data_IF_545925229034
#
_entry.id   IF_545925229034
#
_cell.length_a   1.000
_cell.length_b   1.000
_cell.length_c   1.000
_cell.angle_alpha   90.00
_cell.angle_beta   90.00
_cell.angle_gamma   90.00
#
_symmetry.space_group_name_H-M   'P 1'
#
loop_
_entity.id
_entity.type
_entity.pdbx_description
1 polymer ?
#
# COMPACT_ATOMS: atom_id res chain seq x y z
N UNK A 1 13.36 1.15 23.55
CA UNK A 1 12.75 0.87 23.84
C UNK A 1 11.56 0.88 22.50
N UNK A 2 10.94 -0.10 21.82
CA UNK A 2 10.39 0.19 20.24
C UNK A 2 9.02 0.06 20.84
N UNK A 3 8.57 0.70 22.22
CA UNK A 3 6.88 0.35 22.79
C UNK A 3 6.22 1.06 21.83
N UNK A 4 6.69 2.18 21.29
CA UNK A 4 5.52 3.49 20.38
C UNK A 4 5.71 3.08 19.15
N UNK A 5 6.93 1.91 18.24
CA UNK A 5 6.79 1.87 16.70
C UNK A 5 6.40 0.46 16.36
N UNK A 6 6.11 0.12 15.13
CA UNK A 6 6.03 -1.21 14.54
C UNK A 6 6.30 -1.41 13.21
N UNK A 7 5.87 -2.42 12.82
CA UNK A 7 6.64 -2.38 11.18
C UNK A 7 5.82 -3.78 11.23
N UNK A 8 4.70 -3.76 10.36
CA UNK A 8 4.25 -4.95 9.59
C UNK A 8 4.01 -5.06 8.20
N UNK A 9 4.01 -6.24 7.66
CA UNK A 9 3.91 -6.38 6.32
C UNK A 9 2.76 -7.71 5.38
N UNK A 10 2.21 -6.90 4.88
CA UNK A 10 0.88 -7.55 3.87
C UNK A 10 1.07 -8.12 2.39
N UNK A 11 0.44 -9.08 2.18
CA UNK A 11 -0.13 -9.46 0.90
C UNK A 11 -0.78 -8.30 0.37
N UNK A 12 -0.56 -7.66 -0.90
CA UNK A 12 -1.33 -6.94 -1.65
C UNK A 12 -1.95 -7.28 -2.34
N UNK A 13 -2.78 -6.99 -3.10
CA UNK A 13 -3.70 -7.53 -3.99
C UNK A 13 -4.49 -6.62 -4.65
N UNK A 14 -3.89 -5.81 -5.47
CA UNK A 14 -4.52 -3.89 -5.72
C UNK A 14 -5.33 -4.29 -7.14
N UNK A 15 -6.17 -4.11 -7.12
CA UNK A 15 -6.84 -3.83 -8.15
C UNK A 15 -7.26 -2.24 -9.08
N UNK A 16 -7.13 -2.06 -9.90
CA UNK A 16 -7.74 -0.90 -10.33
C UNK A 16 -7.98 -0.30 -12.02
N UNK A 17 -8.57 0.16 -12.42
CA UNK A 17 -8.40 0.69 -13.98
C UNK A 17 -7.96 2.13 -14.60
N UNK A 18 -6.69 2.04 -15.26
CA UNK A 18 -5.74 2.67 -15.72
C UNK A 18 -6.88 3.65 -16.99
N UNK A 19 -7.60 4.78 -16.73
CA UNK A 19 -8.80 5.48 -17.62
C UNK A 19 -7.78 6.70 -18.70
N UNK A 20 -7.71 6.32 -19.47
CA UNK A 20 -7.59 7.55 -20.80
C UNK A 20 -8.82 8.03 -21.37
N UNK A 21 -9.13 8.98 -20.19
CA UNK A 21 -10.36 10.21 -20.28
C UNK A 21 -10.20 10.37 -21.79
N UNK A 22 -9.63 10.70 -22.32
CA UNK A 22 -9.36 11.71 -23.79
C UNK A 22 -10.11 10.50 -24.64
N UNK A 23 -9.61 9.18 -24.82
CA UNK A 23 -9.82 7.96 -25.74
C UNK A 23 -11.15 7.47 -24.77
N UNK A 24 -12.13 7.86 -24.19
CA UNK A 24 -12.64 7.21 -23.40
C UNK A 24 -12.37 5.60 -23.22
N UNK A 25 -11.14 5.14 -22.67
CA UNK A 25 -10.94 3.58 -22.81
C UNK A 25 -10.24 3.72 -21.37
N UNK A 26 -9.97 2.23 -21.05
CA UNK A 26 -9.91 1.85 -20.23
C UNK A 26 -9.28 0.42 -20.01
N UNK A 27 -7.94 0.31 -19.23
CA UNK A 27 -7.42 -0.68 -18.96
C UNK A 27 -7.31 -1.10 -17.57
N UNK A 28 -8.11 -2.74 -17.31
CA UNK A 28 -7.62 -3.26 -15.93
C UNK A 28 -6.60 -3.34 -15.54
N UNK A 29 -6.19 -3.38 -14.19
CA UNK A 29 -4.38 -3.16 -14.04
C UNK A 29 -4.71 -4.20 -12.31
N UNK A 30 -4.29 -5.41 -11.90
CA UNK A 30 -4.14 -5.99 -10.78
C UNK A 30 -2.86 -5.90 -10.64
N UNK A 31 -1.86 -5.59 -9.78
CA UNK A 31 -0.85 -5.91 -8.95
C UNK A 31 -1.22 -6.24 -7.69
N UNK A 32 -0.19 -7.92 -7.65
CA UNK A 32 -0.11 -8.49 -6.57
C UNK A 32 1.10 -7.84 -6.04
N UNK A 33 1.72 -7.62 -4.62
CA UNK A 33 2.41 -6.86 -4.06
C UNK A 33 2.55 -7.27 -2.66
N UNK A 34 3.77 -6.48 -1.96
CA UNK A 34 3.97 -6.18 -0.77
C UNK A 34 3.79 -5.16 -0.08
N UNK A 35 3.09 -4.88 0.91
CA UNK A 35 2.83 -3.70 1.75
C UNK A 35 3.41 -3.62 2.63
N UNK A 36 4.57 -2.92 3.37
CA UNK A 36 4.98 -2.94 4.11
C UNK A 36 4.29 -1.52 5.26
N UNK A 37 3.94 -1.18 6.05
CA UNK A 37 3.35 -0.20 7.17
C UNK A 37 5.18 -0.05 8.32
N UNK A 38 5.62 0.99 8.60
CA UNK A 38 5.77 1.64 9.88
C UNK A 38 4.98 2.64 10.08
N UNK A 39 4.25 2.15 11.46
CA UNK A 39 3.73 2.86 12.86
C UNK A 39 4.15 3.24 13.82
N UNK A 40 3.70 4.54 13.94
CA UNK A 40 4.32 5.36 15.04
C UNK A 40 3.15 5.72 16.15
N UNK A 41 3.34 5.15 17.68
CA UNK A 41 2.15 5.57 18.82
C UNK A 41 2.23 6.98 19.46
N UNK A 42 0.90 7.40 18.97
CA UNK A 42 0.96 9.02 19.75
C UNK A 42 -0.47 8.83 19.83
N UNK A 43 -0.93 8.55 21.39
CA UNK A 43 -2.32 8.84 21.79
C UNK A 43 -3.46 7.33 20.98
N UNK A 44 -2.71 6.91 19.40
CA UNK A 44 -3.07 5.94 18.65
C UNK A 44 -2.21 5.48 17.51
N UNK A 45 -2.33 4.43 17.29
CA UNK A 45 -1.32 4.04 16.11
C UNK A 45 -1.41 4.62 14.93
N UNK A 46 -0.67 5.22 14.48
CA UNK A 46 -0.41 5.74 13.25
C UNK A 46 0.31 5.50 11.88
N UNK A 47 -0.11 5.41 11.01
CA UNK A 47 0.82 5.27 9.74
C UNK A 47 2.06 6.48 9.56
N UNK A 48 3.50 5.87 9.79
CA UNK A 48 4.01 7.04 9.42
C UNK A 48 4.74 6.89 8.16
N UNK A 49 4.97 5.51 7.64
CA UNK A 49 5.41 5.43 5.94
C UNK A 49 4.74 4.15 5.47
N UNK A 50 4.77 3.79 4.02
CA UNK A 50 4.16 2.97 3.73
C UNK A 50 5.22 2.87 2.44
N UNK A 51 6.10 1.49 1.89
CA UNK A 51 6.55 0.94 1.47
C UNK A 51 5.66 -0.24 0.37
N UNK A 52 5.31 0.13 -0.67
CA UNK A 52 4.70 -0.81 -1.72
C UNK A 52 5.91 -1.41 -2.61
N UNK A 53 5.71 -2.49 -2.90
CA UNK A 53 6.32 -3.63 -3.63
C UNK A 53 5.86 -4.72 -4.73
N UNK A 54 6.32 -5.23 -5.20
CA UNK A 54 6.05 -6.35 -6.58
C UNK A 54 6.13 -7.18 -6.14
N UNK A 55 5.75 -8.03 -5.66
CA UNK A 55 5.63 -9.36 -5.79
C UNK A 55 5.90 -9.92 -6.96
N UNK A 56 7.62 -10.33 -7.18
CA UNK A 56 7.82 -11.02 -8.55
C UNK A 56 7.45 -12.25 -9.07
#
# INVERSE_FOLDING_TARGET
MFDNTAIVAFELLQKGMAVDNKAFTGKLITIEGRATFVLIKNSSWKIAHIHLSKIN
#
